data_IF_738164815935
#
_entry.id   IF_738164815935
#
_cell.length_a   1.000
_cell.length_b   1.000
_cell.length_c   1.000
_cell.angle_alpha   90.00
_cell.angle_beta   90.00
_cell.angle_gamma   90.00
#
_symmetry.space_group_name_H-M   'P 1'
#
loop_
_entity.id
_entity.type
_entity.pdbx_description
1 polymer ?
#
# COMPACT_ATOMS: atom_id res chain seq x y z
N UNK A 1 31.84 15.95 -3.49
CA UNK A 1 33.33 15.77 -3.18
C UNK A 1 33.22 14.29 -2.02
N UNK A 2 34.30 13.21 -2.06
CA UNK A 2 34.24 11.94 -1.59
C UNK A 2 33.48 12.60 0.27
N UNK A 3 34.14 13.25 0.33
CA UNK A 3 33.40 13.78 2.17
C UNK A 3 31.69 13.83 2.18
N UNK A 4 30.78 14.48 1.35
CA UNK A 4 29.70 14.36 1.40
C UNK A 4 29.14 13.17 1.32
N UNK A 5 29.99 12.07 0.38
CA UNK A 5 29.44 10.34 0.24
C UNK A 5 29.67 9.84 1.18
N UNK A 6 30.66 9.95 1.94
CA UNK A 6 31.53 9.55 2.85
C UNK A 6 30.09 9.81 4.43
N UNK A 7 29.77 11.06 4.50
CA UNK A 7 28.85 11.09 5.33
C UNK A 7 27.45 11.02 5.32
N UNK A 8 27.01 10.81 3.97
CA UNK A 8 25.56 10.41 3.75
C UNK A 8 25.68 8.85 4.05
N UNK A 9 26.75 7.98 3.38
CA UNK A 9 26.51 6.60 3.93
C UNK A 9 26.85 6.21 5.74
N UNK A 10 27.56 7.40 6.12
CA UNK A 10 27.46 6.86 7.94
C UNK A 10 26.44 7.63 8.61
N UNK A 11 25.62 8.43 7.81
CA UNK A 11 24.16 9.14 8.29
C UNK A 11 23.81 8.26 9.08
N UNK A 12 23.49 7.65 10.56
CA UNK A 12 22.34 6.78 11.15
C UNK A 12 21.10 6.64 9.98
N UNK A 13 20.77 5.56 9.52
CA UNK A 13 19.81 5.75 8.76
C UNK A 13 18.50 4.88 9.78
N UNK A 14 17.64 6.06 9.69
CA UNK A 14 15.92 5.76 10.69
C UNK A 14 15.57 4.08 10.36
N UNK A 15 15.63 3.82 9.20
CA UNK A 15 15.01 2.39 9.11
C UNK A 15 16.22 1.10 8.56
N UNK A 16 16.25 0.15 8.60
CA UNK A 16 17.37 -0.57 7.84
C UNK A 16 16.75 -1.08 6.64
N UNK A 17 17.76 -1.28 5.44
CA UNK A 17 17.34 -1.22 4.20
C UNK A 17 16.85 -2.70 3.86
N UNK A 18 15.59 -3.40 3.93
CA UNK A 18 14.77 -4.31 4.41
C UNK A 18 14.76 -4.58 2.75
N UNK A 19 15.45 -6.08 2.55
CA UNK A 19 16.11 -6.72 1.12
C UNK A 19 14.10 -7.02 0.61
N UNK A 20 14.15 -6.73 -0.14
CA UNK A 20 12.21 -6.88 -0.37
C UNK A 20 12.53 -7.69 -1.75
N UNK A 21 11.68 -8.86 -2.09
CA UNK A 21 11.58 -9.44 -3.25
C UNK A 21 11.51 -8.45 -4.77
N UNK A 22 10.68 -7.77 -4.39
CA UNK A 22 10.63 -6.13 -5.47
C UNK A 22 11.80 -5.97 -5.76
N UNK A 23 12.46 -5.21 -4.65
CA UNK A 23 14.00 -5.07 -5.02
C UNK A 23 15.00 -6.02 -5.03
N UNK A 24 15.02 -7.10 -5.04
CA UNK A 24 15.63 -8.02 -5.54
C UNK A 24 15.71 -8.11 -7.04
N UNK A 25 14.30 -8.14 -7.48
CA UNK A 25 14.39 -7.87 -8.94
C UNK A 25 14.90 -6.65 -9.96
N UNK A 26 14.51 -5.57 -9.32
CA UNK A 26 14.90 -4.62 -9.78
C UNK A 26 16.47 -4.75 -9.70
N UNK A 27 17.41 -5.23 -8.90
CA UNK A 27 18.58 -5.05 -9.25
C UNK A 27 18.96 -6.34 -10.07
N UNK A 28 18.11 -7.13 -10.17
CA UNK A 28 18.49 -8.36 -11.02
C UNK A 28 18.53 -7.78 -12.51
N UNK A 29 17.54 -7.29 -12.87
CA UNK A 29 17.03 -6.63 -13.93
C UNK A 29 18.27 -5.58 -14.33
N UNK A 30 18.82 -4.49 -13.66
CA UNK A 30 19.69 -3.87 -13.53
C UNK A 30 21.16 -4.82 -13.86
N UNK A 31 21.39 -5.76 -13.43
CA UNK A 31 22.68 -6.28 -13.42
C UNK A 31 22.49 -6.91 -14.85
N UNK A 32 21.42 -7.68 -15.21
CA UNK A 32 21.38 -8.04 -16.86
C UNK A 32 21.43 -7.24 -17.59
N UNK A 33 21.02 -5.56 -17.73
CA UNK A 33 21.09 -4.82 -18.49
C UNK A 33 22.69 -3.90 -18.30
N UNK A 34 23.43 -3.93 -17.21
CA UNK A 34 24.57 -3.58 -16.69
C UNK A 34 25.34 -4.83 -18.15
N UNK A 35 25.43 -6.00 -17.78
CA UNK A 35 26.43 -7.06 -18.30
C UNK A 35 25.61 -7.00 -19.89
N UNK A 36 25.08 -7.14 -20.07
CA UNK A 36 24.07 -7.13 -21.67
C UNK A 36 25.01 -5.68 -22.65
N UNK A 37 24.78 -4.59 -21.88
CA UNK A 37 25.42 -3.29 -22.56
C UNK A 37 26.87 -3.19 -22.22
N UNK A 38 27.54 -3.96 -21.73
CA UNK A 38 29.16 -4.08 -21.17
C UNK A 38 29.21 -5.56 -22.33
N UNK A 39 28.35 -6.38 -22.59
CA UNK A 39 29.40 -7.34 -23.80
C UNK A 39 28.69 -7.01 -24.79
N UNK A 40 27.67 -6.42 -25.07
CA UNK A 40 27.66 -5.68 -26.65
C UNK A 40 29.00 -4.35 -26.87
N UNK A 41 29.40 -3.62 -25.91
CA UNK A 41 30.38 -2.55 -25.97
C UNK A 41 31.57 -3.61 -26.13
N UNK A 42 32.20 -4.38 -25.54
CA UNK A 42 33.07 -5.07 -25.80
C UNK A 42 33.00 -5.79 -27.20
N UNK A 43 31.93 -6.87 -27.83
CA UNK A 43 31.89 -7.54 -28.61
C UNK A 43 32.08 -6.30 -30.08
N UNK A 44 31.31 -5.29 -29.75
CA UNK A 44 31.74 -3.85 -30.86
C UNK A 44 32.88 -3.42 -30.97
N UNK A 45 33.46 -3.54 -30.03
CA UNK A 45 34.63 -3.15 -30.14
C UNK A 45 36.43 -4.72 -30.28
N UNK A 46 35.88 -5.41 -30.86
CA UNK A 46 36.41 -6.59 -30.92
C UNK A 46 37.75 -6.41 -31.63
N UNK A 47 37.90 -5.18 -32.47
CA UNK A 47 39.04 -4.84 -33.23
C UNK A 47 40.18 -4.02 -32.65
N UNK A 48 39.42 -3.30 -31.38
CA UNK A 48 40.43 -2.15 -30.72
C UNK A 48 41.29 -2.83 -29.59
N UNK A 49 42.18 -2.26 -29.26
CA UNK A 49 43.18 -2.66 -28.73
C UNK A 49 42.78 -3.27 -26.76
N UNK A 50 43.88 -3.62 -25.83
CA UNK A 50 42.60 -4.48 -24.63
C UNK A 50 42.10 -3.35 -23.84
N UNK A 51 43.06 -2.11 -23.59
CA UNK A 51 42.73 -1.28 -22.85
C UNK A 51 41.65 -0.20 -23.01
N UNK A 52 41.26 -0.29 -24.39
CA UNK A 52 39.73 0.45 -24.87
C UNK A 52 38.93 -0.44 -24.75
N UNK A 53 38.84 -2.28 -24.46
CA UNK A 53 37.60 -2.97 -23.75
C UNK A 53 37.66 -2.43 -22.24
N UNK A 54 39.11 -2.46 -21.62
CA UNK A 54 39.02 -2.08 -19.83
C UNK A 54 38.13 -0.73 -19.52
N UNK A 55 38.37 0.01 -20.45
CA UNK A 55 37.93 1.36 -20.25
C UNK A 55 36.71 1.64 -20.35
N UNK A 56 35.54 0.67 -21.49
CA UNK A 56 34.43 0.72 -21.47
C UNK A 56 34.05 -0.41 -20.00
N UNK A 57 34.59 -1.26 -19.81
CA UNK A 57 33.94 -1.85 -18.13
C UNK A 57 33.67 -0.67 -16.72
N UNK A 58 35.09 0.28 -17.04
CA UNK A 58 35.48 0.97 -15.74
C UNK A 58 34.12 1.99 -16.01
N UNK A 59 33.85 2.62 -17.15
CA UNK A 59 32.90 3.24 -17.57
C UNK A 59 31.27 3.16 -17.17
N UNK A 60 31.15 1.43 -17.76
CA UNK A 60 29.96 1.14 -17.37
C UNK A 60 29.28 1.81 -16.29
N UNK A 61 29.61 1.95 -15.05
CA UNK A 61 28.78 1.94 -13.87
C UNK A 61 28.07 3.88 -14.39
N UNK A 62 29.20 4.64 -15.42
CA UNK A 62 28.36 5.95 -15.90
C UNK A 62 27.01 6.13 -15.70
N UNK A 63 26.81 5.01 -16.74
CA UNK A 63 25.30 4.65 -17.46
C UNK A 63 24.41 4.64 -15.89
N UNK A 64 24.52 4.00 -14.62
CA UNK A 64 23.37 3.58 -13.66
C UNK A 64 22.87 4.96 -13.59
N UNK A 65 22.69 5.83 -13.60
CA UNK A 65 21.72 6.96 -13.30
C UNK A 65 20.71 6.91 -14.65
N UNK A 66 20.75 6.31 -15.77
CA UNK A 66 20.23 5.84 -16.50
C UNK A 66 19.79 4.63 -16.85
N UNK A 67 20.18 3.81 -16.15
CA UNK A 67 19.93 2.57 -16.38
C UNK A 67 19.09 2.02 -14.90
N UNK A 68 19.12 2.45 -14.05
CA UNK A 68 18.17 2.75 -12.87
C UNK A 68 16.53 2.89 -13.48
N UNK A 69 16.25 4.20 -14.01
CA UNK A 69 15.25 4.46 -14.19
C UNK A 69 14.82 3.96 -15.46
N UNK A 70 15.64 3.34 -16.81
CA UNK A 70 15.06 2.41 -17.41
C UNK A 70 14.69 0.59 -17.02
N UNK A 71 15.30 0.17 -15.69
CA UNK A 71 15.22 -1.56 -15.14
C UNK A 71 13.72 -0.84 -14.52
N UNK A 72 13.45 0.00 -13.99
CA UNK A 72 12.25 0.15 -13.18
C UNK A 72 11.19 0.48 -14.44
N UNK A 73 11.20 0.85 -15.43
CA UNK A 73 10.16 1.15 -16.66
C UNK A 73 10.01 -0.01 -16.86
N UNK A 74 11.38 -0.74 -17.59
CA UNK A 74 11.16 -2.45 -17.74
C UNK A 74 10.18 -3.47 -16.82
N UNK A 75 10.48 -2.99 -15.20
CA UNK A 75 9.93 -3.95 -14.76
C UNK A 75 8.21 -3.57 -14.50
N UNK A 76 7.86 -2.52 -14.80
CA UNK A 76 6.72 -2.03 -14.67
C UNK A 76 5.61 -2.97 -15.24
N UNK A 77 5.07 -3.26 -16.00
CA UNK A 77 3.99 -4.30 -16.40
C UNK A 77 4.40 -5.39 -15.61
N UNK A 78 5.40 -6.18 -15.56
CA UNK A 78 5.51 -7.29 -14.48
C UNK A 78 5.06 -7.09 -12.87
N UNK A 79 5.82 -6.32 -12.55
CA UNK A 79 5.14 -6.18 -11.05
C UNK A 79 3.55 -5.02 -10.99
N UNK A 80 3.21 -4.86 -12.27
CA UNK A 80 1.69 -4.31 -12.18
C UNK A 80 0.88 -5.90 -12.79
N UNK A 81 1.15 -6.90 -13.08
CA UNK A 81 0.61 -8.16 -13.09
C UNK A 81 0.91 -8.62 -11.90
N UNK A 82 1.94 -9.17 -11.23
CA UNK A 82 1.92 -9.50 -9.83
C UNK A 82 0.99 -8.82 -8.95
N UNK A 83 0.84 -7.50 -8.57
CA UNK A 83 0.21 -6.88 -8.08
C UNK A 83 -1.71 -7.17 -8.34
N UNK A 84 -1.78 -7.17 -9.86
CA UNK A 84 -2.91 -7.46 -10.22
C UNK A 84 -3.42 -8.98 -9.85
N UNK A 85 -2.36 -9.69 -9.87
CA UNK A 85 -2.63 -11.79 -9.70
C UNK A 85 -2.88 -11.74 -8.39
N UNK A 86 -2.12 -11.11 -7.15
CA UNK A 86 -2.67 -10.69 -5.95
C UNK A 86 -3.83 -10.49 -5.52
N UNK A 87 -3.91 -9.24 -5.84
CA UNK A 87 -5.54 -8.66 -5.69
C UNK A 87 -6.64 -9.53 -6.38
N UNK A 88 -6.11 -10.07 -7.64
CA UNK A 88 -7.13 -11.05 -8.14
C UNK A 88 -7.78 -12.34 -6.97
N UNK A 89 -6.30 -12.92 -6.48
CA UNK A 89 -6.17 -14.23 -5.80
C UNK A 89 -7.25 -13.52 -4.21
N UNK A 90 -7.01 -12.83 -3.50
CA UNK A 90 -7.57 -12.21 -2.36
C UNK A 90 -9.32 -11.82 -2.93
N UNK A 91 -9.64 -11.06 -3.83
CA UNK A 91 -11.03 -11.00 -3.85
C UNK A 91 -11.49 -12.32 -4.22
N UNK A 92 -10.92 -13.50 -4.84
CA UNK A 92 -11.39 -14.81 -4.98
C UNK A 92 -11.90 -15.48 -3.87
N UNK A 93 -10.87 -15.34 -3.06
CA UNK A 93 -10.72 -15.80 -1.14
C UNK A 93 -12.02 -15.27 -0.75
N UNK A 94 -11.78 -13.55 -0.85
CA UNK A 94 -13.12 -13.48 -0.18
C UNK A 94 -14.74 -13.88 -0.10
N UNK A 95 -14.78 -13.46 -2.03
CA UNK A 95 -15.65 -14.33 -3.30
C UNK A 95 -16.60 -15.24 -2.36
N UNK A 96 -15.35 -16.72 -2.02
CA UNK A 96 -15.57 -17.70 -0.79
C UNK A 96 -16.64 -17.95 -0.05
N UNK A 97 -16.46 -16.65 0.94
CA UNK A 97 -16.35 -16.11 2.15
C UNK A 97 -17.91 -15.24 2.37
N UNK A 98 -19.08 -15.05 2.05
CA UNK A 98 -20.26 -14.81 2.31
C UNK A 98 -20.57 -14.50 3.45
N UNK A 99 -20.65 -15.64 4.16
CA UNK A 99 -20.52 -15.66 5.42
C UNK A 99 -19.77 -14.51 6.77
N UNK A 100 -19.01 -13.91 6.43
CA UNK A 100 -17.31 -13.27 6.83
C UNK A 100 -18.14 -11.84 6.72
N UNK A 101 -18.45 -11.61 8.02
CA UNK A 101 -18.25 -9.88 8.16
C UNK A 101 -16.99 -9.24 8.29
N UNK A 102 -17.65 -7.76 7.09
CA UNK A 102 -16.00 -7.16 6.92
C UNK A 102 -16.38 -5.75 7.51
N UNK A 103 -15.62 -5.31 7.67
CA UNK A 103 -15.54 -4.28 8.92
C UNK A 103 -14.43 -3.19 8.66
N UNK A 104 -14.76 -2.32 7.87
CA UNK A 104 -13.23 -0.86 7.20
C UNK A 104 -13.55 0.23 8.25
N UNK A 105 -12.62 0.11 8.86
CA UNK A 105 -12.03 1.59 9.56
C UNK A 105 -10.62 2.64 8.76
N UNK A 106 -11.22 3.68 8.51
CA UNK A 106 -10.85 4.91 7.94
C UNK A 106 -10.64 6.07 9.61
N UNK A 107 -9.74 7.39 8.47
CA UNK A 107 -9.83 8.35 9.46
C UNK A 107 -8.38 8.51 9.00
N UNK A 108 -8.34 10.42 9.58
CA UNK A 108 -6.62 10.66 9.72
C UNK A 108 -5.82 10.30 10.73
N UNK A 109 -6.76 10.01 12.07
CA UNK A 109 -5.91 9.63 12.89
C UNK A 109 -6.82 8.74 14.21
N UNK A 110 -6.23 7.80 14.85
CA UNK A 110 -6.77 6.87 16.01
C UNK A 110 -7.17 5.69 15.20
N UNK A 111 -7.06 5.03 13.91
CA UNK A 111 -7.75 4.13 12.98
C UNK A 111 -6.90 2.91 14.10
N UNK A 112 -5.86 2.81 13.94
CA UNK A 112 -5.16 1.77 14.75
C UNK A 112 -5.53 1.32 15.94
N UNK A 113 -5.73 2.42 17.01
CA UNK A 113 -6.36 2.67 18.43
C UNK A 113 -7.51 1.62 18.30
N UNK A 114 -8.44 2.27 17.36
CA UNK A 114 -9.55 2.02 17.27
C UNK A 114 -10.10 0.46 16.86
N UNK A 115 -8.96 0.14 15.83
CA UNK A 115 -8.91 -1.68 15.45
C UNK A 115 -8.49 -1.89 16.29
N UNK A 116 -7.38 -2.01 17.61
CA UNK A 116 -7.41 -2.75 18.51
C UNK A 116 -8.56 -2.60 19.36
N UNK A 117 -9.11 -1.79 20.12
CA UNK A 117 -10.25 -1.97 20.71
C UNK A 117 -11.26 -2.55 20.14
N UNK A 118 -11.51 -2.81 19.34
CA UNK A 118 -12.44 -3.48 18.45
C UNK A 118 -12.57 -4.80 18.05
N UNK A 119 -11.21 -5.28 17.53
CA UNK A 119 -10.50 -6.26 17.78
C UNK A 119 -10.80 -7.26 19.45
N UNK A 120 -10.10 -6.60 20.13
CA UNK A 120 -10.57 -7.05 21.76
C UNK A 120 -12.23 -6.71 22.36
N UNK A 121 -12.67 -6.53 21.77
CA UNK A 121 -14.09 -6.55 22.34
C UNK A 121 -14.70 -7.87 21.64
N UNK A 122 -14.53 -7.51 20.34
CA UNK A 122 -15.42 -8.50 19.19
C UNK A 122 -14.37 -10.20 19.72
N UNK A 123 -13.67 -10.02 19.91
CA UNK A 123 -12.54 -11.37 19.70
C UNK A 123 -12.75 -12.01 21.47
N UNK A 124 -13.47 -11.97 22.08
CA UNK A 124 -14.38 -12.43 23.38
C UNK A 124 -15.31 -13.41 22.86
N UNK A 125 -16.20 -13.59 21.96
CA UNK A 125 -17.01 -13.99 21.32
C UNK A 125 -17.10 -14.33 20.14
N UNK A 126 -16.06 -14.06 19.21
CA UNK A 126 -16.07 -14.09 17.51
C UNK A 126 -14.20 -14.79 17.32
N UNK A 127 -14.06 -15.14 16.35
CA UNK A 127 -12.72 -15.82 15.98
C UNK A 127 -12.76 -14.18 14.66
N UNK A 128 -11.61 -13.27 15.49
CA UNK A 128 -11.33 -12.63 14.74
C UNK A 128 -10.20 -11.97 13.71
N UNK A 129 -10.24 -11.61 12.85
CA UNK A 129 -9.04 -11.25 11.74
C UNK A 129 -8.74 -9.88 11.52
N UNK A 130 -8.07 -9.53 12.63
CA UNK A 130 -7.51 -7.61 12.05
C UNK A 130 -6.37 -7.73 11.11
N UNK A 131 -6.32 -6.27 10.35
CA UNK A 131 -4.64 -6.49 9.55
C UNK A 131 -3.80 -5.82 11.05
N UNK A 132 -2.49 -6.86 10.66
CA UNK A 132 -1.39 -6.77 11.72
C UNK A 132 -1.21 -5.18 11.25
N UNK A 133 -0.08 -4.90 12.43
CA UNK A 133 0.28 -3.23 12.31
C UNK A 133 -0.49 -2.33 11.49
N UNK A 134 0.40 -1.33 10.74
CA UNK A 134 -0.73 -0.53 9.61
C UNK A 134 -0.52 -1.22 8.38
N UNK A 135 -1.17 -2.49 8.40
CA UNK A 135 -1.32 -3.34 6.63
C UNK A 135 -2.71 -2.32 6.20
N UNK A 136 -2.44 -1.42 6.08
CA UNK A 136 -3.63 -0.22 5.46
C UNK A 136 -3.61 -0.04 3.75
N UNK A 137 -2.16 -0.60 3.33
CA UNK A 137 -2.45 -0.25 2.04
C UNK A 137 -3.13 -1.56 1.08
N UNK A 138 -3.60 -1.28 -0.07
CA UNK A 138 -3.69 -2.70 -1.08
C UNK A 138 -3.21 -3.73 -1.34
N UNK A 139 -1.69 -3.85 -1.27
CA UNK A 139 -1.48 -4.89 -1.33
C UNK A 139 -0.92 -4.81 0.45
N UNK A 140 -1.12 -4.22 1.27
CA UNK A 140 -1.20 -4.54 2.85
C UNK A 140 -1.58 -5.70 3.16
N UNK A 141 -3.76 -5.04 3.03
CA UNK A 141 -4.53 -5.86 2.98
C UNK A 141 -4.75 -6.86 2.42
N UNK A 142 -4.04 -6.91 0.88
CA UNK A 142 -4.31 -8.29 0.10
C UNK A 142 -3.47 -9.20 0.72
N UNK A 143 -2.40 -9.37 1.53
CA UNK A 143 -1.39 -9.90 2.30
C UNK A 143 -2.38 -10.19 3.57
N UNK A 144 -2.85 -9.38 4.50
CA UNK A 144 -4.28 -10.12 5.38
C UNK A 144 -4.55 -11.12 4.71
N UNK A 145 -5.83 -10.86 3.65
CA UNK A 145 -6.65 -11.83 3.17
C UNK A 145 -5.33 -13.03 3.07
N UNK A 146 -4.71 -12.84 2.27
CA UNK A 146 -3.91 -14.23 1.31
C UNK A 146 -3.19 -15.22 2.77
N UNK A 147 -2.79 -14.33 3.26
CA UNK A 147 -2.17 -15.22 4.79
C UNK A 147 -2.67 -14.99 6.08
N UNK A 148 -3.24 -14.13 6.53
CA UNK A 148 -4.09 -14.08 8.26
C UNK A 148 -5.59 -14.78 8.28
N UNK A 149 -6.01 -14.57 6.85
CA UNK A 149 -7.39 -14.66 7.14
C UNK A 149 -7.49 -16.25 6.94
N UNK A 150 -7.81 -16.65 7.90
CA UNK A 150 -8.16 -18.50 8.00
C UNK A 150 -9.83 -18.55 8.17
N UNK A 151 -10.08 -19.83 7.44
CA UNK A 151 -11.36 -20.41 7.38
C UNK A 151 -12.09 -20.16 8.61
N UNK A 152 -11.94 -20.56 9.79
CA UNK A 152 -12.81 -20.16 11.39
C UNK A 152 -12.95 -18.73 11.94
N UNK A 153 -12.40 -17.82 10.92
CA UNK A 153 -12.67 -16.08 11.15
C UNK A 153 -13.85 -16.12 10.75
N UNK A 154 -14.58 -15.14 11.96
CA UNK A 154 -16.23 -15.15 11.35
C UNK A 154 -16.12 -13.43 10.98
N UNK A 155 -15.17 -12.53 11.72
CA UNK A 155 -15.07 -10.71 11.07
C UNK A 155 -13.48 -11.07 10.62
N UNK A 156 -12.99 -9.94 9.74
CA UNK A 156 -12.56 -9.58 9.54
C UNK A 156 -12.62 -7.80 9.48
N UNK A 157 -11.44 -7.25 10.32
CA UNK A 157 -11.54 -6.09 10.42
C UNK A 157 -10.25 -5.60 9.65
N UNK A 158 -10.87 -4.40 8.75
CA UNK A 158 -9.39 -3.50 8.06
C UNK A 158 -9.14 -2.30 8.37
N UNK A 159 -8.16 -1.89 8.38
CA UNK A 159 -7.94 -0.97 8.53
C UNK A 159 -7.59 -0.07 7.08
N UNK A 160 -7.91 1.16 6.63
CA UNK A 160 -8.22 1.85 5.46
C UNK A 160 -7.17 2.93 5.24
N UNK A 161 -5.85 2.71 5.20
CA UNK A 161 -5.07 4.63 4.62
C UNK A 161 -5.03 4.68 3.30
N UNK A 162 -5.09 6.10 3.38
CA UNK A 162 -5.10 6.92 2.17
C UNK A 162 -4.35 8.28 1.93
N UNK A 163 -3.68 8.39 0.57
CA UNK A 163 -2.83 9.11 0.84
C UNK A 163 -3.41 10.24 -0.85
N UNK A 164 -4.47 9.71 -1.31
CA UNK A 164 -5.39 10.19 -2.42
C UNK A 164 -6.78 9.90 -2.42
N UNK A 165 -7.39 11.27 -3.04
CA UNK A 165 -8.73 10.75 -3.58
C UNK A 165 -8.88 9.84 -4.55
N UNK A 166 -9.63 8.78 -4.10
CA UNK A 166 -9.81 7.40 -4.78
C UNK A 166 -9.40 6.14 -4.13
N UNK A 167 -8.24 6.24 -2.94
CA UNK A 167 -7.52 5.00 -2.13
C UNK A 167 -8.43 4.36 -1.52
N UNK A 168 -9.23 4.79 -0.49
CA UNK A 168 -10.21 4.08 0.08
C UNK A 168 -11.47 3.12 -0.87
N UNK A 169 -11.88 4.00 -2.26
CA UNK A 169 -12.57 3.07 -2.64
C UNK A 169 -11.71 2.41 -3.40
N UNK A 170 -10.70 2.28 -4.07
CA UNK A 170 -9.95 0.94 -4.47
C UNK A 170 -9.82 0.12 -2.96
N UNK A 171 -9.47 0.24 -1.90
CA UNK A 171 -9.42 -0.59 -1.21
C UNK A 171 -10.94 -1.04 -0.79
N UNK A 172 -12.16 -0.49 -0.41
CA UNK A 172 -13.39 -0.99 -0.60
C UNK A 172 -13.93 -2.15 -1.59
N UNK A 173 -13.30 -2.04 -3.08
CA UNK A 173 -13.29 -2.77 -4.22
C UNK A 173 -12.28 -4.14 -3.71
N UNK A 174 -11.59 -4.39 -2.94
CA UNK A 174 -10.51 -5.18 -2.56
C UNK A 174 -11.27 -5.77 -1.56
N UNK A 175 -12.05 -5.20 -0.33
CA UNK A 175 -12.30 -5.69 0.67
C UNK A 175 -13.88 -6.25 0.94
N UNK A 176 -14.36 -5.52 0.31
CA UNK A 176 -16.09 -5.05 0.22
C UNK A 176 -16.76 -4.87 1.70
N UNK A 177 -16.15 -3.81 2.61
CA UNK A 177 -17.05 -3.83 3.89
C UNK A 177 -18.34 -3.80 3.94
N UNK A 178 -18.99 -4.30 5.04
CA UNK A 178 -20.12 -4.53 5.13
C UNK A 178 -20.67 -3.35 6.43
N UNK A 179 -19.59 -2.78 7.01
CA UNK A 179 -19.65 -1.74 7.67
C UNK A 179 -18.69 -1.15 8.14
N UNK A 180 -19.15 -0.03 8.88
CA UNK A 180 -17.61 1.26 8.81
C UNK A 180 -17.64 1.83 10.00
N UNK A 181 -16.47 2.33 10.32
CA UNK A 181 -15.74 2.84 11.65
C UNK A 181 -15.33 4.29 10.69
N UNK A 182 -15.59 5.21 10.74
CA UNK A 182 -14.59 7.02 10.36
C UNK A 182 -14.09 7.49 12.09
N UNK A 183 -12.95 7.27 11.90
CA UNK A 183 -12.34 7.41 13.28
C UNK A 183 -11.94 9.08 13.24
N UNK A 184 -12.11 10.04 12.12
CA UNK A 184 -11.95 11.51 12.60
C UNK A 184 -11.10 12.39 11.12
N UNK A 185 -11.45 13.36 10.46
CA UNK A 185 -10.88 14.01 9.54
C UNK A 185 -9.85 14.95 10.25
N UNK A 186 -9.10 15.42 9.74
CA UNK A 186 -8.32 15.76 10.06
C UNK A 186 -7.14 16.63 9.21
N UNK A 187 -5.92 17.58 9.35
CA UNK A 187 -5.29 18.03 8.04
C UNK A 187 -3.74 17.16 7.89
N UNK A 188 -3.84 15.57 8.12
CA UNK A 188 -3.20 14.81 8.03
C UNK A 188 -2.76 14.55 6.31
N UNK A 189 -1.66 14.25 5.77
CA UNK A 189 -1.26 14.49 4.50
C UNK A 189 -2.10 15.57 3.78
N UNK A 190 -1.83 16.56 4.12
CA UNK A 190 -2.60 18.08 3.78
C UNK A 190 -1.57 18.14 2.33
N UNK A 191 -0.31 18.27 2.27
CA UNK A 191 0.47 18.31 1.12
C UNK A 191 0.08 17.28 -0.31
N UNK A 192 -0.41 15.91 0.45
CA UNK A 192 -0.96 15.10 -0.76
C UNK A 192 -2.26 14.99 -1.36
N UNK A 193 -3.75 15.56 -0.25
CA UNK A 193 -4.61 15.54 -0.71
C UNK A 193 -4.75 17.06 -1.00
N UNK A 194 -4.17 18.20 -0.83
CA UNK A 194 -4.50 19.54 -1.67
C UNK A 194 -5.31 20.34 -0.43
N UNK A 195 -6.51 19.60 0.22
CA UNK A 195 -7.21 20.26 0.73
C UNK A 195 -8.28 19.21 2.01
N UNK A 196 -8.32 19.72 3.21
CA UNK A 196 -9.04 19.27 4.14
C UNK A 196 -10.64 18.69 3.38
N UNK A 197 -11.45 19.29 2.03
CA UNK A 197 -12.15 19.07 1.60
C UNK A 197 -11.91 17.83 1.14
N UNK A 198 -10.79 17.27 0.30
CA UNK A 198 -10.35 16.31 -0.68
C UNK A 198 -9.73 15.02 0.42
N UNK A 199 -9.50 15.29 1.41
CA UNK A 199 -9.70 14.36 2.96
C UNK A 199 -11.09 14.12 3.52
N UNK A 200 -12.03 14.83 3.51
CA UNK A 200 -13.38 14.65 4.01
C UNK A 200 -13.78 13.78 2.69
N UNK A 201 -14.08 13.71 1.66
CA UNK A 201 -14.25 13.23 0.26
C UNK A 201 -14.33 11.52 0.10
N UNK A 202 -12.27 11.73 0.33
CA UNK A 202 -11.99 10.58 0.41
C UNK A 202 -12.31 9.34 1.22
N UNK A 203 -12.37 10.48 2.87
CA UNK A 203 -12.53 8.93 3.66
C UNK A 203 -14.15 9.04 3.81
N UNK A 204 -15.29 9.48 3.04
CA UNK A 204 -16.15 9.37 2.99
C UNK A 204 -17.12 8.03 1.61
N UNK A 205 -15.77 7.72 0.93
CA UNK A 205 -15.76 6.88 -0.15
C UNK A 205 -15.99 5.24 0.73
N UNK A 206 -15.47 5.38 1.99
CA UNK A 206 -15.73 4.29 3.01
C UNK A 206 -17.36 4.31 2.87
N UNK A 207 -18.34 4.83 2.92
CA UNK A 207 -19.51 5.07 3.50
C UNK A 207 -20.12 5.20 2.17
N UNK A 208 -19.95 5.90 1.11
CA UNK A 208 -20.28 5.71 -0.16
C UNK A 208 -20.73 3.91 -0.55
N UNK A 209 -19.37 3.44 -0.27
CA UNK A 209 -19.17 1.93 -0.69
C UNK A 209 -19.41 0.66 0.16
N UNK A 210 -20.58 1.00 0.57
CA UNK A 210 -21.64 0.26 1.88
C UNK A 210 -22.51 -0.32 1.34
N UNK A 211 -23.69 -1.49 1.64
CA UNK A 211 -24.32 -1.92 1.11
C UNK A 211 -25.77 -0.93 1.92
N UNK A 212 -27.13 -1.05 1.91
CA UNK A 212 -27.79 0.03 2.72
C UNK A 212 -28.37 -0.76 4.04
N UNK A 213 -27.78 -1.91 4.11
CA UNK A 213 -28.18 -1.95 5.45
C UNK A 213 -26.63 -2.40 6.59
N UNK A 214 -25.51 -1.61 5.84
CA UNK A 214 -24.50 -1.72 6.67
C UNK A 214 -24.91 -0.63 8.15
N UNK A 215 -23.88 -0.76 8.88
CA UNK A 215 -23.78 -0.18 10.67
C UNK A 215 -22.81 0.99 10.05
N UNK A 216 -22.50 1.72 10.29
CA UNK A 216 -21.40 3.02 10.03
C UNK A 216 -21.60 3.93 11.71
N UNK A 217 -20.50 3.70 11.59
CA UNK A 217 -20.10 4.70 13.20
C UNK A 217 -19.31 5.84 12.81
N UNK A 218 -19.79 7.25 13.65
CA UNK A 218 -19.18 8.20 13.18
C UNK A 218 -18.28 8.47 14.57
N UNK A 219 -17.59 9.50 14.60
CA UNK A 219 -16.66 10.02 15.62
C UNK A 219 -17.40 11.27 16.10
N UNK A 220 -18.04 11.85 17.25
CA UNK A 220 -19.11 12.60 17.90
C UNK A 220 -18.26 13.59 17.98
N UNK A 221 -17.00 13.81 18.45
CA UNK A 221 -15.92 14.93 19.29
C UNK A 221 -15.12 15.40 17.33
N UNK A 222 -15.45 15.18 16.60
CA UNK A 222 -14.83 15.38 15.54
C UNK A 222 -15.82 16.07 14.32
N UNK A 223 -15.43 17.45 14.14
CA UNK A 223 -16.48 18.17 13.49
C UNK A 223 -17.00 18.09 11.81
N UNK A 224 -15.63 17.54 11.45
CA UNK A 224 -15.60 16.28 9.77
C UNK A 224 -16.19 15.52 9.90
N UNK A 225 -16.47 14.33 10.71
CA UNK A 225 -17.20 13.33 10.85
C UNK A 225 -18.55 13.38 11.44
N UNK A 226 -18.87 14.89 11.80
CA UNK A 226 -20.34 15.00 12.54
C UNK A 226 -20.95 14.95 10.95
N UNK A 227 -20.35 16.09 10.05
CA UNK A 227 -20.53 16.79 8.95
C UNK A 227 -21.18 15.12 7.80
N UNK A 228 -20.18 14.75 8.10
CA UNK A 228 -20.09 13.36 7.28
C UNK A 228 -21.56 12.55 7.79
N UNK A 229 -21.66 12.24 9.33
CA UNK A 229 -22.69 11.62 9.44
C UNK A 229 -24.34 12.03 9.27
N UNK A 230 -23.90 13.90 8.98
CA UNK A 230 -25.27 14.13 8.32
C UNK A 230 -25.57 14.30 7.30
N UNK A 231 -24.43 14.13 6.47
CA UNK A 231 -24.27 14.05 4.63
C UNK A 231 -24.81 12.70 4.78
N UNK A 232 -24.91 11.23 5.36
CA UNK A 232 -24.91 10.21 5.01
C UNK A 232 -26.33 9.89 5.33
N UNK A 233 -27.05 9.14 4.09
CA UNK A 233 -28.24 8.60 3.81
C UNK A 233 -28.47 7.33 4.41
N UNK A 234 -27.19 6.71 5.00
CA UNK A 234 -27.65 5.04 5.37
C UNK A 234 -28.86 5.34 6.66
N UNK A 235 -29.38 3.79 6.96
CA UNK A 235 -30.56 3.75 7.71
C UNK A 235 -29.65 3.85 9.28
N UNK A 236 -28.69 2.91 9.42
CA UNK A 236 -27.60 2.22 10.51
C UNK A 236 -26.48 3.05 10.37
N UNK A 237 -26.60 4.76 11.25
CA UNK A 237 -25.61 5.59 11.42
C UNK A 237 -26.09 5.96 12.80
N UNK A 238 -24.48 6.09 13.31
CA UNK A 238 -24.19 6.09 14.70
C UNK A 238 -23.29 6.96 14.96
N UNK A 239 -23.60 8.38 16.00
CA UNK A 239 -22.20 9.22 16.71
C UNK A 239 -21.98 8.35 17.73
#
# INVERSE_FOLDING_TARGET
SIYFIIKMVNAPQKTPLAQTRRMARLISCLFILCLGITFVLIWVCTEWLWFIKFGVVVLTPLLLPILVPLSHFIMLPLESFIRWSYIRKAKAKLAKRPDLIRIGITGSYGKTSVKHILFDMLNEKYNVCMSPHSFNTPMGLTKVVLKYLKPENHILIAEMGAKQVGDIAYLCNIIHPQHAIITGIGSQHLETFGSVKNIKKTKNELVLSLPENANVVFNMENEGTKELYEECNLKNKFL
#
